data_IF_266615219213
#
_entry.id   IF_266615219213
#
_cell.length_a   1.000
_cell.length_b   1.000
_cell.length_c   1.000
_cell.angle_alpha   90.00
_cell.angle_beta   90.00
_cell.angle_gamma   90.00
#
_symmetry.space_group_name_H-M   'P 1'
#
loop_
_entity.id
_entity.type
_entity.pdbx_description
1 polymer ?
#
# COMPACT_ATOMS: atom_id res chain seq x y z
N UNK A 1 -29.05 -2.82 -3.20
CA UNK A 1 -28.31 -4.20 -3.04
C UNK A 1 -27.19 -3.12 -2.55
N UNK A 2 -26.57 -1.95 -2.73
CA UNK A 2 -25.94 -0.93 -2.34
C UNK A 2 -25.71 -0.78 -0.93
N UNK A 3 -26.90 -0.37 -0.40
CA UNK A 3 -27.08 0.05 1.35
C UNK A 3 -26.67 -1.31 1.94
N UNK A 4 -27.43 -2.21 1.58
CA UNK A 4 -26.58 -3.86 2.48
C UNK A 4 -25.53 -3.84 2.23
N UNK A 5 -24.60 -3.19 1.34
CA UNK A 5 -22.97 -3.69 1.19
C UNK A 5 -22.21 -2.89 2.28
N UNK A 6 -22.71 -1.53 2.41
CA UNK A 6 -22.38 -0.40 3.01
C UNK A 6 -22.55 -0.66 4.37
N UNK A 7 -24.15 -1.37 5.01
CA UNK A 7 -24.26 -1.36 6.26
C UNK A 7 -23.53 -2.64 6.82
N UNK A 8 -23.03 -3.56 6.10
CA UNK A 8 -22.03 -4.64 6.43
C UNK A 8 -20.72 -4.44 6.32
N UNK A 9 -19.85 -3.16 5.33
CA UNK A 9 -18.59 -2.72 5.29
C UNK A 9 -19.10 -1.24 5.70
N UNK A 10 -19.49 -0.94 6.95
CA UNK A 10 -19.10 0.72 7.25
C UNK A 10 -17.90 1.49 6.85
N UNK A 11 -17.83 2.22 5.68
CA UNK A 11 -16.24 2.77 5.20
C UNK A 11 -16.69 4.33 5.14
N UNK A 12 -17.09 4.88 6.18
CA UNK A 12 -17.79 6.40 5.52
C UNK A 12 -16.69 6.94 5.65
N UNK A 13 -15.35 7.26 6.13
CA UNK A 13 -14.73 8.13 5.73
C UNK A 13 -14.13 8.15 4.22
N UNK A 14 -14.39 7.09 3.70
CA UNK A 14 -14.14 7.09 1.94
C UNK A 14 -14.90 7.84 1.07
N UNK A 15 -16.30 6.84 1.57
CA UNK A 15 -17.11 7.09 0.84
C UNK A 15 -18.03 8.19 0.58
N UNK A 16 -18.20 9.18 2.32
CA UNK A 16 -18.83 9.97 2.52
C UNK A 16 -18.40 10.80 1.38
N UNK A 17 -17.16 11.32 0.54
CA UNK A 17 -17.42 12.55 -0.36
C UNK A 17 -18.44 11.70 -1.53
N UNK A 18 -18.40 10.55 -1.82
CA UNK A 18 -19.29 10.63 -3.07
C UNK A 18 -20.72 10.47 -3.15
N UNK A 19 -20.99 10.12 -1.72
CA UNK A 19 -22.68 9.93 -1.36
C UNK A 19 -22.90 11.08 -0.69
N UNK A 20 -22.29 11.74 -0.07
CA UNK A 20 -22.69 13.58 0.45
C UNK A 20 -21.86 14.51 -0.36
N UNK A 21 -21.80 14.80 -1.96
CA UNK A 21 -21.45 15.83 -2.96
C UNK A 21 -21.47 17.00 -2.07
N UNK A 22 -20.91 17.88 -2.03
CA UNK A 22 -20.97 18.94 -2.12
C UNK A 22 -21.89 19.99 -2.77
N UNK A 23 -23.15 20.68 -2.87
CA UNK A 23 -24.34 21.08 -3.65
C UNK A 23 -24.75 20.15 -4.46
N UNK A 24 -24.89 19.40 -3.99
CA UNK A 24 -25.79 17.97 -4.73
C UNK A 24 -27.14 18.10 -3.98
N UNK A 25 -28.30 17.45 -4.47
CA UNK A 25 -29.41 16.75 -3.61
C UNK A 25 -29.07 15.38 -3.36
N UNK A 26 -29.57 15.14 -2.09
CA UNK A 26 -29.28 14.18 -1.40
C UNK A 26 -29.10 13.05 -2.01
N UNK A 27 -28.42 12.36 -2.05
CA UNK A 27 -28.02 10.79 -2.79
C UNK A 27 -29.20 9.84 -2.26
N UNK A 28 -30.10 8.56 -2.56
CA UNK A 28 -31.09 8.23 -2.38
C UNK A 28 -30.48 6.83 -1.30
N UNK A 29 -28.90 6.74 -1.69
CA UNK A 29 -28.11 5.72 -1.16
C UNK A 29 -27.85 6.63 1.11
N UNK A 30 -27.47 7.90 0.69
CA UNK A 30 -27.34 8.97 1.65
C UNK A 30 -28.49 9.05 2.69
N UNK A 31 -29.73 8.99 2.10
CA UNK A 31 -31.18 8.56 2.89
C UNK A 31 -31.18 7.70 3.73
N UNK A 32 -31.17 6.32 2.49
CA UNK A 32 -31.08 5.22 2.84
C UNK A 32 -30.74 4.15 3.88
N UNK A 33 -28.99 5.00 4.06
CA UNK A 33 -28.46 4.11 5.24
C UNK A 33 -28.51 4.84 6.51
N UNK A 34 -29.12 5.95 6.07
CA UNK A 34 -29.58 6.95 7.73
C UNK A 34 -28.18 7.57 8.01
N UNK A 35 -27.99 8.97 8.64
CA UNK A 35 -27.36 9.79 9.41
C UNK A 35 -25.66 8.91 10.12
N UNK A 36 -26.70 8.05 11.07
CA UNK A 36 -25.52 7.51 11.68
C UNK A 36 -24.66 6.93 10.96
N UNK A 37 -24.82 6.32 10.06
CA UNK A 37 -23.62 5.56 9.43
C UNK A 37 -22.24 6.49 8.49
N UNK A 38 -22.57 7.59 8.61
CA UNK A 38 -22.05 8.74 8.63
C UNK A 38 -20.73 9.52 9.49
N UNK A 39 -21.73 8.85 11.04
CA UNK A 39 -20.88 9.24 12.07
C UNK A 39 -19.95 8.13 13.02
N UNK A 40 -20.11 6.96 12.66
CA UNK A 40 -18.91 5.89 12.74
C UNK A 40 -17.97 6.81 12.39
N UNK A 41 -17.00 6.09 12.87
CA UNK A 41 -15.72 6.62 12.94
C UNK A 41 -14.73 5.35 11.76
N UNK A 42 -14.37 5.57 10.87
CA UNK A 42 -14.18 4.23 10.34
C UNK A 42 -12.94 3.60 10.78
N UNK A 43 -13.15 2.67 11.02
CA UNK A 43 -12.56 1.83 11.57
C UNK A 43 -11.16 1.55 11.08
N UNK A 44 -9.87 2.26 12.08
CA UNK A 44 -8.53 2.41 11.92
C UNK A 44 -8.09 1.17 10.49
N UNK A 45 -7.29 0.02 11.32
CA UNK A 45 -6.31 -0.92 10.07
C UNK A 45 -7.24 -1.76 9.75
N UNK A 46 -8.61 -1.66 10.14
CA UNK A 46 -9.63 -2.13 9.71
C UNK A 46 -10.33 -1.73 7.94
N UNK A 47 -10.06 -0.50 7.90
CA UNK A 47 -10.52 0.47 6.68
C UNK A 47 -10.01 -0.09 5.02
N UNK A 48 -8.92 -0.93 5.15
CA UNK A 48 -8.17 -1.11 4.18
C UNK A 48 -8.48 -2.60 3.31
N UNK A 49 -8.72 -3.39 4.20
CA UNK A 49 -9.48 -4.48 3.85
C UNK A 49 -10.81 -4.85 3.01
N UNK A 50 -11.60 -3.61 2.95
CA UNK A 50 -12.61 -3.42 2.08
C UNK A 50 -12.77 -3.18 1.08
N UNK A 51 -12.60 -3.65 0.15
CA UNK A 51 -13.55 -3.94 -1.23
C UNK A 51 -12.83 -2.17 -2.34
N UNK A 52 -11.91 -2.96 -2.33
CA UNK A 52 -10.89 -2.15 -3.39
C UNK A 52 -10.14 -3.02 -4.57
N UNK A 53 -10.35 -4.32 -4.43
CA UNK A 53 -9.59 -5.48 -5.31
C UNK A 53 -10.85 -5.29 -6.97
N UNK A 54 -9.42 -4.62 -7.57
CA UNK A 54 -9.60 -4.45 -8.97
C UNK A 54 -9.28 -5.87 -9.76
N UNK A 55 -9.46 -5.88 -11.15
CA UNK A 55 -9.24 -6.46 -11.88
C UNK A 55 -8.06 -5.95 -12.56
N UNK A 56 -6.96 -6.42 -12.82
CA UNK A 56 -5.25 -5.66 -13.12
C UNK A 56 -4.90 -5.34 -14.43
N UNK A 57 -6.27 -5.60 -15.39
CA UNK A 57 -6.52 -5.39 -16.39
C UNK A 57 -7.33 -4.39 -17.18
N UNK A 58 -8.62 -4.19 -16.46
CA UNK A 58 -9.75 -3.55 -16.35
C UNK A 58 -10.50 -2.98 -15.61
N UNK A 59 -9.92 -2.97 -14.09
CA UNK A 59 -10.30 -2.92 -13.05
C UNK A 59 -11.63 -2.46 -12.47
N UNK A 60 -12.49 -2.77 -13.27
CA UNK A 60 -13.33 -3.24 -12.88
C UNK A 60 -13.57 -4.28 -11.53
N UNK A 61 -14.15 -3.63 -9.88
CA UNK A 61 -14.07 -3.86 -8.89
C UNK A 61 -14.57 -4.91 -8.65
N UNK A 62 -14.55 -5.73 -6.83
CA UNK A 62 -15.48 -6.77 -6.54
C UNK A 62 -16.26 -6.31 -5.65
N UNK A 63 -17.32 -5.25 -6.19
CA UNK A 63 -18.14 -4.40 -6.14
C UNK A 63 -19.09 -4.59 -7.00
N UNK A 64 -18.49 -4.32 -8.40
CA UNK A 64 -18.90 -4.84 -9.43
C UNK A 64 -18.90 -6.17 -10.36
N UNK A 65 -17.87 -7.07 -10.19
CA UNK A 65 -18.18 -8.19 -10.43
C UNK A 65 -17.16 -9.09 -9.41
N UNK A 66 -17.36 -10.48 -9.55
CA UNK A 66 -16.91 -11.57 -8.74
C UNK A 66 -15.34 -11.58 -9.94
N UNK A 67 -14.41 -11.48 -8.63
CA UNK A 67 -12.97 -11.34 -9.15
C UNK A 67 -12.37 -12.72 -8.77
N UNK A 68 -11.58 -13.24 -9.91
CA UNK A 68 -10.94 -14.65 -9.34
C UNK A 68 -9.35 -14.45 -9.55
N UNK A 69 -8.65 -15.05 -8.38
CA UNK A 69 -7.36 -14.68 -8.06
C UNK A 69 -6.73 -16.31 -9.44
N UNK A 70 -5.65 -14.91 -9.75
CA UNK A 70 -4.61 -16.06 -11.04
C UNK A 70 -4.18 -17.50 -10.16
N UNK A 71 -4.26 -18.23 -10.68
CA UNK A 71 -4.35 -20.04 -9.63
C UNK A 71 -3.04 -20.40 -9.88
N UNK A 72 -1.84 -19.68 -10.52
CA UNK A 72 -0.65 -20.06 -10.24
C UNK A 72 0.12 -19.39 -9.33
N UNK A 73 -0.06 -18.21 -9.08
CA UNK A 73 0.63 -16.87 -8.20
C UNK A 73 -0.08 -16.45 -7.45
N UNK A 74 -1.48 -16.41 -7.20
CA UNK A 74 -2.16 -15.81 -6.20
C UNK A 74 -1.87 -14.56 -5.61
N UNK A 75 -1.39 -13.84 -6.61
CA UNK A 75 -0.78 -12.39 -6.64
C UNK A 75 -1.86 -10.97 -7.45
N UNK A 76 -2.43 -11.56 -8.42
CA UNK A 76 -3.39 -10.66 -8.90
C UNK A 76 -4.50 -11.20 -9.44
N UNK A 77 -5.84 -10.77 -9.01
CA UNK A 77 -7.10 -11.10 -9.68
C UNK A 77 -7.43 -10.55 -11.32
N UNK A 78 -8.55 -11.38 -11.80
CA UNK A 78 -9.03 -10.74 -13.08
C UNK A 78 -10.50 -11.47 -12.32
N UNK A 79 -11.45 -10.55 -13.57
CA UNK A 79 -12.89 -10.40 -13.72
C UNK A 79 -13.41 -11.77 -14.32
N UNK A 80 -12.43 -12.01 -15.12
CA UNK A 80 -12.74 -12.64 -16.69
C UNK A 80 -11.43 -13.83 -16.88
N UNK A 81 -11.48 -15.25 -17.29
CA UNK A 81 -10.49 -15.53 -18.43
C UNK A 81 -9.79 -14.80 -19.42
N UNK A 82 -10.64 -14.07 -20.59
CA UNK A 82 -10.27 -12.90 -21.14
C UNK A 82 -9.38 -11.90 -20.84
N UNK A 83 -9.63 -11.33 -19.57
CA UNK A 83 -8.79 -10.32 -19.41
C UNK A 83 -7.21 -10.66 -18.33
N UNK A 84 -7.85 -12.10 -18.13
CA UNK A 84 -6.33 -12.76 -17.76
C UNK A 84 -5.44 -13.40 -18.95
N UNK A 85 -5.87 -13.67 -19.97
CA UNK A 85 -5.29 -13.90 -21.56
C UNK A 85 -4.75 -13.02 -21.76
N UNK A 86 -5.16 -11.84 -21.89
CA UNK A 86 -4.83 -10.38 -22.28
C UNK A 86 -3.91 -9.68 -21.86
N UNK A 87 -3.39 -9.83 -20.05
CA UNK A 87 -2.66 -9.83 -19.69
C UNK A 87 -1.31 -11.12 -19.77
N UNK A 88 -1.67 -11.48 -19.73
CA UNK A 88 -0.85 -13.06 -19.97
C UNK A 88 0.93 -13.05 -20.18
N UNK A 89 1.04 -12.19 -21.38
CA UNK A 89 2.46 -11.45 -21.83
C UNK A 89 3.03 -10.90 -20.71
N UNK A 90 2.50 -10.15 -19.89
CA UNK A 90 3.28 -9.21 -18.78
C UNK A 90 2.92 -10.08 -17.62
N UNK A 91 1.73 -10.49 -17.42
CA UNK A 91 1.92 -11.29 -15.92
C UNK A 91 3.00 -12.46 -15.74
N UNK A 92 3.31 -12.76 -16.99
CA UNK A 92 3.96 -14.13 -17.19
C UNK A 92 5.19 -13.96 -16.00
N UNK A 93 6.58 -13.06 -16.31
CA UNK A 93 7.58 -13.28 -15.58
C UNK A 93 7.17 -12.89 -14.24
N UNK A 94 6.35 -11.84 -13.98
CA UNK A 94 6.04 -11.73 -12.82
C UNK A 94 5.29 -12.74 -12.08
N UNK A 95 4.63 -13.51 -12.44
CA UNK A 95 4.16 -14.63 -11.98
C UNK A 95 4.78 -16.10 -11.78
N UNK A 96 5.75 -16.20 -12.38
CA UNK A 96 7.30 -16.81 -12.65
C UNK A 96 8.09 -16.86 -11.29
N UNK A 97 8.30 -15.19 -11.04
CA UNK A 97 8.70 -15.07 -9.85
C UNK A 97 7.89 -15.06 -8.69
N UNK A 98 7.11 -14.86 -8.50
CA UNK A 98 6.37 -15.17 -7.41
C UNK A 98 5.80 -16.29 -7.00
N UNK A 99 5.80 -17.29 -8.34
CA UNK A 99 5.81 -18.81 -7.52
C UNK A 99 7.17 -19.68 -6.96
N UNK A 100 8.32 -19.04 -7.72
CA UNK A 100 9.79 -19.63 -7.52
C UNK A 100 9.75 -18.55 -5.97
N UNK A 101 9.21 -17.63 -5.46
CA UNK A 101 9.52 -16.87 -4.42
C UNK A 101 8.76 -17.14 -3.48
N UNK A 102 7.84 -17.97 -3.47
CA UNK A 102 6.82 -19.00 -2.63
C UNK A 102 7.18 -20.33 -2.41
N UNK A 103 7.85 -21.13 -3.34
CA UNK A 103 8.78 -21.89 -3.20
C UNK A 103 9.68 -21.71 -2.15
N UNK A 104 10.70 -21.04 -2.43
CA UNK A 104 12.05 -20.38 -1.57
C UNK A 104 11.69 -20.25 -0.10
N UNK A 105 10.29 -19.59 0.03
CA UNK A 105 9.86 -19.53 1.40
C UNK A 105 8.90 -20.94 1.70
N UNK A 106 8.85 -21.84 0.93
CA UNK A 106 8.16 -23.06 1.74
C UNK A 106 9.12 -23.61 2.07
N UNK A 107 10.44 -23.61 1.50
CA UNK A 107 11.87 -24.49 1.77
C UNK A 107 12.62 -23.89 3.07
N UNK A 108 12.70 -22.25 3.25
CA UNK A 108 12.98 -21.74 4.20
C UNK A 108 12.13 -22.29 5.59
N UNK A 109 10.99 -22.01 5.41
CA UNK A 109 9.79 -22.59 6.74
C UNK A 109 10.08 -23.71 7.18
N UNK A 110 10.66 -25.02 6.24
CA UNK A 110 10.91 -26.25 6.59
C UNK A 110 12.73 -26.14 7.08
N UNK A 111 13.39 -25.42 6.90
CA UNK A 111 14.67 -25.72 7.48
C UNK A 111 15.11 -24.62 8.58
N UNK A 112 14.07 -23.42 9.04
CA UNK A 112 14.13 -22.50 9.97
C UNK A 112 12.60 -22.26 10.20
N UNK A 113 11.75 -22.96 11.12
CA UNK A 113 9.92 -22.17 11.20
C UNK A 113 10.30 -20.54 11.37
N UNK A 114 11.42 -20.43 12.06
CA UNK A 114 10.77 -18.92 12.67
C UNK A 114 11.54 -18.00 11.25
N UNK A 115 12.51 -18.12 10.97
CA UNK A 115 13.07 -17.49 10.02
C UNK A 115 11.76 -17.39 8.58
N UNK A 116 11.17 -18.55 8.60
CA UNK A 116 10.22 -18.74 7.30
C UNK A 116 9.11 -18.15 7.44
N UNK A 117 8.89 -17.99 8.69
CA UNK A 117 7.17 -17.26 9.33
C UNK A 117 7.87 -15.45 8.91
N UNK A 118 8.80 -15.25 9.54
CA UNK A 118 9.24 -13.79 9.14
C UNK A 118 9.39 -13.13 7.56
N UNK A 119 9.70 -13.98 6.88
CA UNK A 119 9.63 -13.67 5.34
C UNK A 119 8.39 -13.66 4.61
N UNK A 120 7.54 -15.40 5.08
CA UNK A 120 6.57 -15.02 5.23
C UNK A 120 5.62 -13.56 5.31
N UNK A 121 5.90 -13.40 6.51
CA UNK A 121 5.41 -12.38 7.21
C UNK A 121 5.47 -10.99 6.12
N UNK A 122 6.77 -11.03 5.89
CA UNK A 122 7.26 -9.65 4.96
C UNK A 122 6.82 -9.82 3.80
N UNK A 123 6.84 -10.85 3.26
CA UNK A 123 6.08 -10.97 2.06
C UNK A 123 4.41 -10.49 1.66
N UNK A 124 3.61 -10.92 2.92
CA UNK A 124 2.69 -10.38 3.16
C UNK A 124 2.43 -8.90 2.92
N UNK A 125 3.33 -8.25 3.92
CA UNK A 125 2.95 -6.91 4.79
C UNK A 125 3.29 -5.89 3.11
N UNK A 126 4.66 -6.25 2.35
CA UNK A 126 4.84 -5.79 1.49
C UNK A 126 4.01 -6.06 0.03
N UNK A 127 2.71 -6.43 -0.16
CA UNK A 127 2.43 -7.02 -1.28
C UNK A 127 0.90 -6.08 -1.09
N UNK A 128 0.64 -5.03 -1.47
CA UNK A 128 -0.81 -4.74 -1.58
C UNK A 128 -1.95 -5.00 -2.20
N UNK A 129 -1.60 -6.23 -3.42
CA UNK A 129 -2.50 -6.79 -4.06
C UNK A 129 -3.48 -8.04 -3.24
N UNK A 130 -1.95 -8.53 -2.31
CA UNK A 130 -2.55 -9.84 -1.58
C UNK A 130 -3.56 -9.35 -0.27
N UNK A 131 -2.91 -8.01 0.51
CA UNK A 131 -3.43 -7.58 1.71
C UNK A 131 -3.04 -6.17 1.63
N UNK A 132 -3.70 -5.25 1.48
CA UNK A 132 -3.75 -3.73 1.15
C UNK A 132 -3.74 -3.27 2.95
N UNK A 133 -2.80 -2.14 3.37
CA UNK A 133 -2.98 -2.01 4.59
C UNK A 133 -2.56 -0.40 4.80
N UNK A 134 -2.80 -0.57 5.84
CA UNK A 134 -2.47 1.53 6.05
C UNK A 134 -1.04 1.66 5.61
N UNK A 135 0.10 1.00 6.42
CA UNK A 135 1.57 1.39 6.07
C UNK A 135 1.84 1.31 4.42
N UNK A 136 1.46 0.62 3.70
CA UNK A 136 1.53 0.41 2.16
C UNK A 136 0.74 1.24 1.28
N UNK A 137 -0.07 2.47 1.87
CA UNK A 137 -1.43 3.01 1.31
C UNK A 137 -1.19 4.11 1.74
N UNK A 138 -1.93 4.59 2.85
CA UNK A 138 -1.97 5.53 2.99
C UNK A 138 -1.23 6.07 4.12
N UNK A 139 -0.25 5.67 5.01
CA UNK A 139 0.83 6.09 5.44
C UNK A 139 1.54 6.70 4.83
N UNK A 140 2.47 6.38 3.97
CA UNK A 140 3.36 7.27 2.66
C UNK A 140 2.44 8.38 1.83
N UNK A 141 0.92 8.13 1.83
CA UNK A 141 0.74 9.49 1.12
C UNK A 141 0.49 10.51 1.79
N UNK A 142 -0.02 10.23 3.52
CA UNK A 142 0.57 11.12 4.31
C UNK A 142 1.48 11.89 4.80
N UNK A 143 2.57 10.71 4.63
CA UNK A 143 3.92 11.05 5.33
C UNK A 143 4.55 12.49 4.29
N UNK A 144 4.44 11.73 2.99
CA UNK A 144 4.74 12.50 1.81
C UNK A 144 3.79 13.86 1.75
N UNK A 145 2.66 14.37 2.26
CA UNK A 145 1.83 15.29 2.08
C UNK A 145 1.59 15.41 0.91
N UNK A 146 0.82 14.50 0.17
CA UNK A 146 0.67 14.28 -0.99
C UNK A 146 -0.97 15.63 -1.69
N UNK A 147 -1.22 15.26 -0.49
CA UNK A 147 -2.70 16.31 -0.57
C UNK A 147 -2.31 17.81 -0.34
N UNK A 148 -1.34 18.10 -0.29
CA UNK A 148 -0.64 19.42 0.10
C UNK A 148 -0.06 19.64 -1.71
N UNK A 149 1.16 19.12 -1.60
CA UNK A 149 2.16 19.53 -2.65
C UNK A 149 1.95 17.60 -3.42
N UNK A 150 1.59 17.21 -4.09
CA UNK A 150 1.69 16.14 -5.36
C UNK A 150 3.06 16.00 -5.55
N UNK A 151 3.82 16.94 -5.54
CA UNK A 151 5.41 17.01 -6.43
C UNK A 151 6.08 16.15 -5.68
N UNK A 152 5.91 15.89 -4.05
CA UNK A 152 6.79 15.30 -3.09
C UNK A 152 6.68 13.77 -3.65
N UNK A 153 6.15 13.13 -4.33
CA UNK A 153 5.71 11.79 -4.59
C UNK A 153 7.29 11.41 -5.68
N UNK A 154 7.54 12.28 -6.42
CA UNK A 154 8.66 12.09 -7.12
C UNK A 154 9.86 12.36 -6.51
N UNK A 155 9.90 13.37 -5.80
CA UNK A 155 11.51 13.94 -5.53
C UNK A 155 11.50 13.77 -3.71
N UNK A 156 11.03 13.17 -3.04
CA UNK A 156 10.58 12.39 -1.37
C UNK A 156 10.89 11.14 -1.62
N UNK A 157 11.40 9.91 -0.26
CA UNK A 157 10.83 8.77 -0.17
C UNK A 157 10.99 8.85 1.74
N UNK A 158 9.60 7.76 1.43
CA UNK A 158 9.17 7.34 3.00
C UNK A 158 10.33 6.05 3.14
N UNK A 159 11.50 6.56 4.34
CA UNK A 159 12.15 5.12 4.60
C UNK A 159 11.69 4.51 6.07
N UNK A 160 11.82 3.65 6.25
CA UNK A 160 10.79 2.42 7.23
C UNK A 160 11.64 1.58 7.48
N UNK A 161 11.99 1.65 9.20
CA UNK A 161 12.38 0.19 9.68
C UNK A 161 11.28 -0.64 9.85
N UNK A 162 11.55 -1.76 9.99
CA UNK A 162 10.73 -2.55 10.11
C UNK A 162 11.30 -3.55 11.43
N UNK A 163 11.09 -3.82 12.57
CA UNK A 163 11.31 -4.49 13.38
C UNK A 163 9.96 -5.35 14.23
N UNK A 164 10.66 -6.89 14.55
CA UNK A 164 9.52 -7.40 15.19
C UNK A 164 9.03 -7.19 16.51
N UNK A 165 7.46 -7.51 16.31
CA UNK A 165 6.72 -6.64 17.67
C UNK A 165 7.01 -7.54 18.43
N UNK A 166 7.18 -7.19 19.79
CA UNK A 166 7.44 -7.78 20.72
C UNK A 166 6.77 -8.90 21.49
N UNK A 167 7.01 -10.03 21.84
CA UNK A 167 6.76 -11.45 22.01
C UNK A 167 5.66 -11.49 22.82
N UNK A 168 5.36 -10.29 23.74
CA UNK A 168 4.79 -10.80 25.06
C UNK A 168 2.72 -10.37 24.52
N UNK A 169 2.52 -11.71 24.75
CA UNK A 169 0.93 -11.35 24.12
C UNK A 169 0.43 -12.37 22.38
N UNK A 170 1.93 -12.33 21.97
CA UNK A 170 1.51 -13.16 20.11
C UNK A 170 1.01 -14.67 20.75
N UNK A 171 0.25 -15.13 20.23
CA UNK A 171 -0.59 -16.34 20.54
C UNK A 171 0.42 -16.91 19.14
N UNK A 172 1.01 -17.96 19.79
CA UNK A 172 1.72 -19.00 18.85
C UNK A 172 1.15 -19.10 17.54
N UNK A 173 0.02 -19.91 17.15
CA UNK A 173 -0.97 -19.60 16.14
C UNK A 173 -1.60 -18.20 15.50
N UNK A 174 -1.23 -17.01 15.41
CA UNK A 174 -1.73 -16.01 14.93
C UNK A 174 -1.70 -15.88 13.85
N UNK A 175 -2.27 -16.10 12.61
CA UNK A 175 -2.40 -15.96 10.93
C UNK A 175 -2.25 -15.13 10.78
N UNK A 176 -2.31 -13.67 11.37
CA UNK A 176 -2.14 -12.67 10.60
C UNK A 176 -0.57 -11.70 11.52
N UNK A 177 -0.25 -12.12 10.78
CA UNK A 177 1.42 -11.37 10.26
C UNK A 177 1.66 -10.02 10.78
N UNK A 178 0.36 -9.07 10.54
CA UNK A 178 0.75 -7.75 10.84
C UNK A 178 1.09 -7.71 12.66
N UNK A 179 0.40 -8.73 13.01
CA UNK A 179 0.95 -8.59 14.59
C UNK A 179 2.29 -8.97 14.94
N UNK A 180 3.11 -9.65 13.89
CA UNK A 180 4.64 -9.86 13.92
C UNK A 180 5.78 -8.67 13.28
N UNK A 181 4.97 -7.55 12.42
CA UNK A 181 5.90 -6.87 12.19
C UNK A 181 5.44 -5.24 12.35
N UNK A 182 6.53 -4.63 12.81
CA UNK A 182 6.29 -3.11 13.14
C UNK A 182 7.07 -2.14 12.67
N UNK A 183 6.36 -1.33 12.17
CA UNK A 183 7.52 -0.34 11.28
C UNK A 183 7.53 0.57 12.74
N UNK A 184 9.11 -0.07 12.97
CA UNK A 184 9.58 1.30 14.68
C UNK A 184 10.07 2.09 14.52
N UNK A 185 10.69 2.62 13.05
CA UNK A 185 10.60 4.18 12.74
C UNK A 185 10.62 4.45 11.22
N UNK A 186 10.39 5.77 10.77
CA UNK A 186 10.37 6.48 9.95
C UNK A 186 10.18 7.77 9.57
N UNK A 187 10.18 7.94 8.31
CA UNK A 187 10.84 9.61 8.09
C UNK A 187 10.27 9.89 6.77
N UNK A 188 10.58 10.73 6.38
CA UNK A 188 10.77 11.33 4.81
C UNK A 188 11.62 12.08 4.48
N UNK A 189 12.29 11.46 3.28
CA UNK A 189 14.00 12.56 3.36
C UNK A 189 13.79 12.31 1.82
N UNK A 190 14.18 13.36 1.09
CA UNK A 190 14.57 14.03 -0.21
C UNK A 190 15.26 12.87 -1.05
N UNK A 191 15.00 12.38 -1.88
CA UNK A 191 15.60 11.74 -2.51
C UNK A 191 17.38 11.97 -3.05
N UNK A 192 17.44 13.31 -3.54
CA UNK A 192 18.60 13.72 -3.41
C UNK A 192 20.14 13.82 -2.63
N UNK A 193 19.46 13.83 -1.33
CA UNK A 193 19.69 13.94 -0.15
C UNK A 193 20.20 12.37 0.87
N UNK A 194 19.56 11.33 -0.23
CA UNK A 194 19.75 9.78 0.29
C UNK A 194 20.40 9.03 -0.49
N UNK A 195 19.81 9.47 -1.92
CA UNK A 195 20.41 8.38 -3.03
C UNK A 195 21.90 7.82 -2.95
N UNK A 196 23.00 8.39 -2.50
CA UNK A 196 24.48 7.71 -2.02
C UNK A 196 24.34 7.19 -1.13
N UNK A 197 23.61 7.50 0.09
CA UNK A 197 23.87 6.76 1.21
C UNK A 197 23.03 5.45 0.92
N UNK A 198 21.59 5.39 0.25
CA UNK A 198 20.95 4.19 0.17
C UNK A 198 22.23 3.24 -1.05
N UNK A 199 22.44 3.53 -1.88
CA UNK A 199 23.00 3.62 -3.21
C UNK A 199 24.43 2.32 -2.18
N UNK A 200 25.34 2.71 -1.01
CA UNK A 200 26.30 2.36 -0.72
C UNK A 200 25.75 1.00 0.34
N UNK A 201 24.57 1.42 1.11
CA UNK A 201 24.08 0.60 2.07
C UNK A 201 23.18 -0.58 1.18
N UNK A 202 22.91 -0.53 0.25
CA UNK A 202 21.46 -1.54 -0.47
C UNK A 202 21.93 -1.62 -1.67
N UNK A 203 22.70 -1.16 -2.62
CA UNK A 203 23.14 -1.63 -3.87
C UNK A 203 21.64 -0.80 -4.64
N UNK A 204 20.98 -0.02 -4.47
CA UNK A 204 19.64 0.58 -4.38
C UNK A 204 20.51 1.51 -5.62
N UNK A 205 20.31 1.90 -6.73
CA UNK A 205 20.42 3.19 -7.10
C UNK A 205 18.83 3.83 -7.50
N UNK A 206 18.61 4.75 -6.42
CA UNK A 206 17.08 5.23 -6.14
C UNK A 206 16.52 6.01 -7.34
N UNK A 207 17.40 6.89 -8.05
CA UNK A 207 17.16 7.71 -9.55
C UNK A 207 16.68 6.72 -10.51
N UNK A 208 17.93 5.30 -11.13
CA UNK A 208 17.28 3.89 -12.00
C UNK A 208 16.30 3.76 -11.40
N UNK A 209 15.73 3.09 -10.29
CA UNK A 209 14.41 2.30 -9.66
C UNK A 209 13.34 3.35 -9.70
N UNK A 210 13.14 4.71 -9.71
CA UNK A 210 12.96 5.52 -9.92
C UNK A 210 11.99 5.89 -11.08
N UNK A 211 12.52 5.67 -12.24
CA UNK A 211 12.59 5.97 -13.39
C UNK A 211 12.20 4.61 -14.55
N UNK A 212 12.70 3.26 -14.08
CA UNK A 212 12.23 2.20 -14.15
C UNK A 212 10.92 1.70 -13.46
N UNK A 213 10.76 2.06 -12.36
CA UNK A 213 9.33 1.58 -11.66
C UNK A 213 8.34 2.56 -12.61
N UNK A 214 8.59 3.78 -12.93
CA UNK A 214 7.63 4.78 -13.59
C UNK A 214 7.53 4.16 -14.90
N UNK A 215 8.16 3.57 -15.85
CA UNK A 215 8.16 3.29 -17.25
C UNK A 215 7.53 1.94 -17.18
N UNK A 216 7.22 1.23 -15.92
CA UNK A 216 6.89 0.15 -15.56
C UNK A 216 5.16 0.26 -15.54
N UNK A 217 4.60 1.25 -14.44
CA UNK A 217 3.59 1.56 -14.38
C UNK A 217 2.80 2.46 -15.85
N UNK A 218 3.60 3.44 -16.28
CA UNK A 218 2.93 4.06 -17.44
C UNK A 218 3.00 2.82 -18.43
N UNK A 219 4.09 1.95 -18.81
CA UNK A 219 2.94 0.59 -19.98
C UNK A 219 2.04 -0.11 -19.48
N UNK A 220 1.92 -0.31 -18.16
CA UNK A 220 0.26 -0.78 -17.61
C UNK A 220 -0.53 0.25 -17.87
N UNK A 221 -0.74 1.00 -17.59
CA UNK A 221 -1.96 2.07 -17.56
C UNK A 221 -2.32 2.22 -19.11
N UNK A 222 -1.22 2.27 -19.84
CA UNK A 222 -1.58 2.84 -20.99
C UNK A 222 -2.05 0.97 -21.86
N UNK A 223 -1.77 -0.18 -21.12
CA UNK A 223 -2.44 -1.33 -21.96
C UNK A 223 -3.58 -1.39 -21.04
N UNK A 224 -4.17 -0.91 -20.28
CA UNK A 224 -5.10 -1.20 -19.18
C UNK A 224 -6.30 -0.46 -19.89
N UNK A 225 -8.04 -1.17 -19.50
CA UNK A 225 -8.64 -0.57 -20.04
C UNK A 225 -9.03 0.48 -18.83
N UNK A 226 -8.29 0.79 -18.00
CA UNK A 226 -9.03 2.27 -17.18
C UNK A 226 -9.10 3.28 -18.21
N UNK A 227 -9.38 4.25 -17.63
CA UNK A 227 -9.54 5.24 -18.12
C UNK A 227 -8.90 6.47 -17.30
N UNK A 228 -7.85 6.15 -16.95
CA UNK A 228 -6.66 7.14 -15.78
C UNK A 228 -5.42 6.89 -17.16
N UNK A 229 -5.00 8.34 -17.09
CA UNK A 229 -3.70 8.56 -18.08
C UNK A 229 -2.74 8.73 -17.33
N UNK A 230 -1.35 8.43 -17.38
CA UNK A 230 -0.15 8.64 -16.31
C UNK A 230 -0.04 10.10 -16.02
N UNK A 231 -0.49 10.83 -16.44
CA UNK A 231 -0.03 12.25 -16.05
C UNK A 231 -1.31 12.72 -15.10
N UNK A 232 -2.25 11.77 -14.71
CA UNK A 232 -3.14 12.26 -13.68
C UNK A 232 -2.62 11.30 -12.34
N UNK A 233 -1.30 10.71 -12.50
CA UNK A 233 -1.53 9.95 -11.63
C UNK A 233 0.16 10.18 -10.97
N UNK A 234 0.15 10.43 -9.45
CA UNK A 234 0.91 10.44 -8.63
C UNK A 234 2.00 9.20 -8.17
N UNK A 235 3.06 9.10 -8.52
CA UNK A 235 4.05 7.58 -8.22
C UNK A 235 4.83 8.43 -6.72
N UNK A 236 5.18 7.14 -6.02
CA UNK A 236 5.42 7.82 -4.61
C UNK A 236 6.26 6.81 -4.60
N UNK A 237 7.36 6.70 -3.55
CA UNK A 237 8.28 5.57 -2.99
C UNK A 237 8.45 5.23 -1.61
N UNK A 238 8.56 3.78 -1.26
CA UNK A 238 8.93 3.61 0.32
C UNK A 238 10.04 2.97 -0.11
N UNK A 239 10.61 3.02 1.16
CA UNK A 239 12.08 1.75 1.07
C UNK A 239 11.54 1.79 2.50
N UNK A 240 11.90 0.34 2.38
CA UNK A 240 11.83 -0.90 4.02
C UNK A 240 13.61 -1.15 4.20
N UNK A 241 13.48 -1.46 5.39
CA UNK A 241 14.72 -2.00 6.13
C UNK A 241 13.99 -2.68 7.12
N UNK A 242 15.48 -3.42 7.70
CA UNK A 242 15.46 -3.74 8.68
C UNK A 242 16.33 -4.87 9.45
N UNK A 243 16.72 -5.01 10.31
CA UNK A 243 17.67 -6.19 10.95
C UNK A 243 17.35 -7.33 11.28
N UNK A 244 16.26 -7.42 11.70
CA UNK A 244 14.87 -8.48 11.66
C UNK A 244 14.87 -9.59 10.56
N UNK A 245 15.00 -8.83 9.41
CA UNK A 245 14.33 -9.39 8.42
C UNK A 245 15.25 -9.47 7.25
N UNK A 246 16.06 -10.78 6.90
CA UNK A 246 17.28 -11.03 5.95
C UNK A 246 16.77 -10.87 4.43
N UNK A 247 16.16 -9.97 4.09
CA UNK A 247 16.11 -9.44 2.57
C UNK A 247 16.38 -8.13 2.31
N UNK A 248 17.14 -7.75 3.29
CA UNK A 248 17.79 -6.37 2.68
C UNK A 248 16.81 -5.47 2.39
N UNK A 249 17.14 -4.31 1.84
CA UNK A 249 16.37 -3.04 1.63
C UNK A 249 15.19 -3.36 1.02
N UNK A 250 13.90 -2.93 0.64
CA UNK A 250 12.90 -3.35 -0.16
C UNK A 250 12.08 -1.83 -0.47
N UNK A 251 12.44 -2.01 -2.02
CA UNK A 251 11.73 -0.74 -2.60
C UNK A 251 11.06 -1.13 -2.92
N UNK A 252 9.76 -0.08 -2.70
CA UNK A 252 8.22 -0.49 -3.48
C UNK A 252 7.53 1.07 -3.83
N UNK A 253 7.29 0.91 -5.06
CA UNK A 253 6.72 2.32 -5.98
C UNK A 253 5.23 2.14 -6.36
N UNK A 254 4.35 2.68 -6.01
CA UNK A 254 2.77 3.34 -5.92
C UNK A 254 2.40 4.59 -6.26
N UNK A 255 0.98 4.45 -6.75
CA UNK A 255 0.38 5.54 -7.51
C UNK A 255 -1.28 5.93 -6.93
N UNK A 256 -1.01 7.20 -6.91
CA UNK A 256 -2.16 7.82 -6.60
C UNK A 256 -2.93 9.14 -7.78
N UNK A 257 -4.61 8.67 -7.81
CA UNK A 257 -4.73 10.21 -8.57
C UNK A 257 -4.64 10.75 -7.73
N UNK A 258 -4.57 12.11 -8.43
CA UNK A 258 -4.91 13.68 -8.48
C UNK A 258 -6.29 13.87 -8.08
N UNK A 259 -6.88 13.26 -8.76
CA UNK A 259 -8.55 13.56 -8.22
C UNK A 259 -8.37 12.42 -6.18
N UNK A 260 -7.82 11.33 -6.47
CA UNK A 260 -8.24 10.47 -5.29
C UNK A 260 -7.57 11.37 -4.12
N UNK A 261 -6.13 12.40 -4.19
CA UNK A 261 -5.85 13.31 -3.10
C UNK A 261 -6.39 14.72 -3.06
N UNK A 262 -7.36 14.87 -3.95
CA UNK A 262 -8.16 16.04 -3.54
C UNK A 262 -9.35 15.75 -2.82
N UNK A 263 -9.73 14.50 -2.94
CA UNK A 263 -10.85 13.57 -1.88
C UNK A 263 -11.05 13.29 -0.61
N UNK A 264 -9.51 12.73 -0.66
CA UNK A 264 -8.61 12.23 0.36
C UNK A 264 -7.94 13.44 1.11
N UNK A 265 -8.64 13.28 2.45
CA UNK A 265 -7.82 14.39 3.55
C UNK A 265 -6.50 13.81 4.17
N UNK A 266 -5.49 14.83 4.47
CA UNK A 266 -4.53 14.67 4.69
C UNK A 266 -4.97 14.54 6.62
N UNK A 267 -4.24 13.51 7.10
CA UNK A 267 -4.00 12.79 8.20
C UNK A 267 -3.00 13.33 8.95
N UNK A 268 -3.11 14.32 9.98
CA UNK A 268 -1.39 14.64 10.72
C UNK A 268 -1.53 13.58 11.91
N UNK A 269 -2.28 12.61 11.82
CA UNK A 269 -2.15 11.65 13.01
C UNK A 269 -1.77 10.34 12.13
N UNK A 270 -1.34 10.52 11.42
CA UNK A 270 -1.10 9.37 10.51
C UNK A 270 -0.44 7.73 10.78
N UNK A 271 0.64 8.37 11.88
CA UNK A 271 1.88 7.66 12.39
C UNK A 271 1.13 6.54 13.41
N UNK A 272 -0.43 6.93 14.01
CA UNK A 272 -1.33 6.08 15.06
C UNK A 272 -1.64 4.72 13.94
N UNK A 273 -2.03 5.24 12.78
CA UNK A 273 -2.62 3.71 11.44
C UNK A 273 -0.97 3.02 11.06
N UNK A 274 0.05 3.56 11.48
CA UNK A 274 1.11 2.86 10.86
C UNK A 274 1.67 0.89 11.48
N UNK A 275 0.87 0.85 12.60
CA UNK A 275 1.13 -0.12 13.42
C UNK A 275 0.15 -0.72 13.76
N UNK A 276 -0.53 -1.89 13.70
CA UNK A 276 -1.75 -2.68 14.26
C UNK A 276 -2.03 -2.23 15.37
N UNK A 277 -1.51 -2.40 16.30
CA UNK A 277 -1.52 -2.08 17.96
C UNK A 277 -1.82 -0.42 18.13
N UNK A 278 -1.40 0.22 17.16
CA UNK A 278 -1.79 1.94 17.44
C UNK A 278 -0.16 2.17 17.85
N UNK A 279 0.60 1.70 18.39
CA UNK A 279 1.99 2.19 18.39
C UNK A 279 2.60 3.18 17.54
N UNK A 280 2.58 3.99 17.60
CA UNK A 280 3.71 5.14 16.92
C UNK A 280 4.92 4.33 16.44
N UNK A 281 5.59 4.35 15.17
CA UNK A 281 6.70 4.50 14.91
C UNK A 281 7.47 6.18 15.18
N UNK A 282 8.70 5.68 15.51
CA UNK A 282 9.82 7.17 15.75
C UNK A 282 10.35 7.67 15.01
N UNK A 283 10.84 8.61 14.55
CA UNK A 283 11.54 9.77 13.90
C UNK A 283 12.77 8.57 13.14
N UNK A 284 12.77 8.15 12.42
CA UNK A 284 14.09 7.75 11.15
C UNK A 284 15.16 8.81 11.57
N UNK A 285 16.36 8.07 12.19
CA UNK A 285 17.68 9.23 12.15
C UNK A 285 18.49 8.56 11.11
N UNK A 286 19.04 9.27 9.87
CA UNK A 286 19.90 8.80 9.21
C UNK A 286 21.20 8.99 9.10
N UNK A 287 21.96 7.86 9.67
CA UNK A 287 23.92 8.67 9.68
C UNK A 287 24.22 9.10 8.50
N UNK A 288 23.93 9.18 7.78
CA UNK A 288 24.20 10.57 6.38
C UNK A 288 23.95 11.97 6.79
N UNK A 289 22.98 11.91 7.92
CA UNK A 289 22.76 13.56 8.61
C UNK A 289 21.56 13.90 7.49
N UNK A 290 20.76 13.19 6.32
CA UNK A 290 20.06 13.93 6.04
C UNK A 290 17.99 14.11 6.81
N UNK A 291 17.93 15.52 6.88
CA UNK A 291 16.75 15.59 8.01
C UNK A 291 15.51 15.00 6.89
N UNK A 292 15.01 14.68 8.09
CA UNK A 292 13.81 14.30 7.97
C UNK A 292 12.69 15.71 7.61
N UNK A 293 12.06 15.70 6.24
CA UNK A 293 11.32 16.65 5.47
C UNK A 293 9.69 16.05 5.71
N UNK A 294 9.00 15.23 7.07
CA UNK A 294 7.95 15.01 6.94
C UNK A 294 7.19 16.15 6.61
N UNK A 295 7.75 17.40 8.03
CA UNK A 295 6.48 18.75 8.10
C UNK A 295 6.94 20.08 7.02
N UNK A 296 8.01 19.76 5.70
CA UNK A 296 8.17 20.60 5.29
C UNK A 296 7.23 21.01 4.19
N UNK A 297 6.29 20.88 4.00
CA UNK A 297 5.00 21.35 3.26
C UNK A 297 3.64 22.03 4.12
N UNK A 298 4.13 22.27 5.17
CA UNK A 298 3.22 22.89 5.64
C UNK A 298 3.00 24.58 6.35
N UNK A 299 3.97 25.36 5.01
CA UNK A 299 3.88 26.67 4.98
C UNK A 299 2.73 27.30 4.62
#
# INVERSE_FOLDING_TARGET
MAVKILRKNPHPDFLTPYIKRKGSPPHPVAEAIGPEWFRTEGGGAAHYRAHLWMCVYCSNNDLQVKLSWCSKCRSVRYCSKDCQRADWKQHKPTCQHHVSRGEAFLALKRLDPVAGAKAEALHMFLSISRDPNFAMIQGPINALGLHHDPSRGREYIVISELGSAPDEGLKSSSADYLQRLRIVRCGVFKIADVRQHVMETSQIDLDAHARDTERAFEEQVARSKVRLSWEKLVPYYMLFCGPDYMQGYQWRTNAISVESLSTNRYDRHWRKGMNRDGKEPDSLILPCGALDAEMDFVQ
#
